data_IF_312662411667
#
_entry.id   IF_312662411667
#
_cell.length_a   1.000
_cell.length_b   1.000
_cell.length_c   1.000
_cell.angle_alpha   90.00
_cell.angle_beta   90.00
_cell.angle_gamma   90.00
#
_symmetry.space_group_name_H-M   'P 1'
#
loop_
_entity.id
_entity.type
_entity.pdbx_description
1 polymer ?
#
# COMPACT_ATOMS: atom_id res chain seq x y z
N UNK A 1 39.87 -27.88 -70.50
CA UNK A 1 39.36 -26.63 -70.94
C UNK A 1 39.86 -25.78 -70.13
N UNK A 2 40.53 -24.54 -70.55
CA UNK A 2 40.41 -23.39 -70.19
C UNK A 2 40.72 -22.92 -69.03
N UNK A 3 42.07 -22.20 -68.32
CA UNK A 3 41.91 -21.53 -67.23
C UNK A 3 42.61 -20.28 -68.06
N UNK A 4 41.72 -19.10 -67.77
CA UNK A 4 42.24 -17.77 -68.17
C UNK A 4 41.66 -16.91 -67.29
N UNK A 5 42.97 -15.95 -66.88
CA UNK A 5 43.14 -14.76 -67.16
C UNK A 5 41.84 -13.90 -66.20
N UNK A 6 42.43 -12.89 -65.70
CA UNK A 6 43.57 -11.66 -65.76
C UNK A 6 43.81 -11.17 -64.33
N UNK A 7 44.74 -10.49 -63.69
CA UNK A 7 45.30 -9.29 -63.74
C UNK A 7 44.28 -7.86 -63.29
N UNK A 8 44.13 -6.93 -62.76
CA UNK A 8 45.44 -6.03 -62.47
C UNK A 8 44.89 -4.56 -61.68
N UNK A 9 45.88 -4.33 -60.49
CA UNK A 9 46.27 -3.33 -60.05
C UNK A 9 45.75 -2.11 -59.72
N UNK A 10 45.85 -1.85 -58.84
CA UNK A 10 45.94 -0.20 -58.26
C UNK A 10 44.96 0.78 -57.54
N UNK A 11 45.37 1.35 -56.60
CA UNK A 11 44.50 2.36 -55.97
C UNK A 11 44.50 2.25 -54.49
N UNK A 12 45.82 3.48 -54.42
CA UNK A 12 45.83 3.90 -52.53
C UNK A 12 44.85 5.01 -52.52
N UNK A 13 44.52 5.09 -51.14
CA UNK A 13 44.23 6.47 -50.84
C UNK A 13 43.64 6.04 -49.41
N UNK A 14 44.10 6.44 -48.35
CA UNK A 14 43.88 7.51 -46.85
C UNK A 14 42.74 7.22 -46.28
N UNK A 15 42.77 6.56 -45.37
CA UNK A 15 41.40 6.85 -44.26
C UNK A 15 42.14 7.69 -43.39
N UNK A 16 40.99 8.53 -43.11
CA UNK A 16 40.68 9.55 -42.15
C UNK A 16 40.41 9.23 -41.03
N UNK A 17 40.87 9.18 -39.80
CA UNK A 17 40.10 9.05 -38.90
C UNK A 17 39.00 10.58 -38.59
N UNK A 18 38.11 10.49 -37.95
CA UNK A 18 37.63 10.52 -36.58
C UNK A 18 36.55 9.83 -35.90
N UNK A 19 36.72 8.85 -34.60
CA UNK A 19 35.49 8.46 -34.31
C UNK A 19 35.90 8.40 -32.71
N UNK A 20 35.69 9.71 -31.95
CA UNK A 20 34.79 9.97 -30.63
C UNK A 20 34.84 8.31 -29.55
N UNK A 21 35.43 8.46 -28.56
CA UNK A 21 34.81 7.60 -27.26
C UNK A 21 34.14 7.78 -27.04
N UNK A 22 32.77 6.57 -26.82
CA UNK A 22 31.83 6.56 -25.87
C UNK A 22 31.45 5.72 -25.84
N UNK A 23 32.16 4.68 -25.25
CA UNK A 23 32.02 3.05 -25.07
C UNK A 23 31.89 2.80 -23.43
N UNK A 24 31.12 3.74 -22.44
CA UNK A 24 30.87 3.50 -21.14
C UNK A 24 29.53 3.89 -20.86
N UNK A 25 28.32 3.30 -21.63
CA UNK A 25 26.98 3.27 -20.80
C UNK A 25 26.11 2.09 -21.40
N UNK A 26 26.79 0.86 -21.71
CA UNK A 26 26.36 -0.16 -22.71
C UNK A 26 26.03 -1.29 -20.66
N UNK A 27 26.11 -0.87 -19.53
CA UNK A 27 26.28 -1.78 -18.61
C UNK A 27 24.85 -1.38 -17.63
N UNK A 28 24.18 -0.52 -18.03
CA UNK A 28 23.18 -0.23 -17.44
C UNK A 28 21.62 -1.21 -17.29
N UNK A 29 22.18 -2.19 -18.35
CA UNK A 29 20.53 -3.03 -18.46
C UNK A 29 21.27 -4.60 -17.73
N UNK A 30 22.36 -4.88 -17.38
CA UNK A 30 22.91 -5.77 -16.43
C UNK A 30 22.29 -5.57 -14.76
N UNK A 31 21.82 -4.32 -14.39
CA UNK A 31 21.11 -4.58 -13.18
C UNK A 31 19.73 -5.33 -12.61
N UNK A 32 18.88 -5.87 -13.91
CA UNK A 32 18.08 -6.32 -13.55
C UNK A 32 17.70 -7.65 -13.20
N UNK A 33 19.11 -8.31 -13.67
CA UNK A 33 19.13 -10.19 -13.70
C UNK A 33 19.66 -10.21 -12.09
N UNK A 34 19.30 -10.64 -11.08
CA UNK A 34 18.82 -11.55 -9.84
C UNK A 34 17.71 -12.07 -9.49
N UNK A 35 17.01 -12.99 -9.54
CA UNK A 35 15.61 -13.17 -9.07
C UNK A 35 16.71 -13.69 -7.57
N UNK A 36 16.47 -12.79 -6.80
CA UNK A 36 16.67 -13.37 -5.30
C UNK A 36 16.00 -14.00 -4.76
N UNK A 37 16.06 -15.27 -5.08
CA UNK A 37 15.04 -15.90 -4.22
C UNK A 37 16.27 -16.04 -2.77
N UNK A 38 16.12 -16.08 -1.48
CA UNK A 38 17.09 -16.17 -0.36
C UNK A 38 17.18 -14.71 0.39
N UNK A 39 16.36 -14.37 1.25
CA UNK A 39 16.84 -13.82 2.55
C UNK A 39 17.54 -12.27 2.26
N UNK A 40 17.60 -12.19 0.98
CA UNK A 40 17.91 -10.47 1.31
C UNK A 40 17.46 -9.73 1.44
N UNK A 41 18.32 -8.74 2.45
CA UNK A 41 17.72 -7.10 2.86
C UNK A 41 16.84 -6.40 1.85
N UNK A 42 15.81 -6.09 1.91
CA UNK A 42 15.22 -5.02 1.10
C UNK A 42 15.38 -3.71 1.19
N UNK A 43 16.04 -3.55 -0.53
CA UNK A 43 16.26 -1.99 -0.29
C UNK A 43 15.30 -0.88 0.37
N UNK A 44 14.88 0.19 0.83
CA UNK A 44 14.27 0.86 1.66
C UNK A 44 13.45 1.52 0.16
N UNK A 45 14.26 1.33 -1.01
CA UNK A 45 13.49 1.86 -2.19
C UNK A 45 12.68 1.20 -2.69
N UNK A 46 12.74 -0.26 -2.78
CA UNK A 46 11.59 -1.54 -2.73
C UNK A 46 11.02 -1.64 -2.13
N UNK A 47 11.12 -1.07 -0.12
CA UNK A 47 10.13 -1.03 0.36
C UNK A 47 8.92 -0.11 -0.17
N UNK A 48 9.48 1.18 0.11
CA UNK A 48 8.72 2.34 0.27
C UNK A 48 7.95 1.52 -1.65
N UNK A 49 8.54 1.33 -2.87
CA UNK A 49 7.74 0.76 -3.70
C UNK A 49 6.81 0.00 -3.46
N UNK A 50 7.06 -0.97 -2.62
CA UNK A 50 6.07 -2.03 -2.49
C UNK A 50 4.68 -1.47 -1.57
N UNK A 51 5.01 -0.98 -0.60
CA UNK A 51 4.13 -0.16 0.08
C UNK A 51 3.26 1.01 -0.40
N UNK A 52 3.38 1.96 -1.22
CA UNK A 52 3.02 3.13 -2.10
C UNK A 52 1.76 2.75 -2.75
N UNK A 53 1.18 1.57 -3.16
CA UNK A 53 -0.01 0.65 -3.65
C UNK A 53 -0.88 0.19 -2.44
N UNK A 54 -1.69 0.63 -2.82
CA UNK A 54 -2.84 0.13 -1.49
C UNK A 54 -3.15 -1.58 -1.17
N UNK A 55 -3.57 -2.05 -2.54
CA UNK A 55 -3.36 -3.59 -2.52
C UNK A 55 -2.59 -4.36 -2.60
N UNK A 56 -1.62 -3.84 -2.67
CA UNK A 56 -0.22 -4.64 -1.93
C UNK A 56 0.16 -4.99 -0.60
N UNK A 57 -0.39 -3.28 0.32
CA UNK A 57 -0.40 -3.85 1.30
C UNK A 57 -1.64 -4.53 1.60
N UNK A 58 -2.56 -4.48 1.11
CA UNK A 58 -4.00 -5.24 1.60
C UNK A 58 -3.69 -6.97 1.38
N UNK A 59 -2.47 -7.40 0.37
CA UNK A 59 -2.59 -8.90 0.15
C UNK A 59 -1.68 -9.17 1.28
N UNK A 60 -0.02 -8.02 1.95
CA UNK A 60 0.40 -8.66 3.08
C UNK A 60 -0.32 -8.64 3.91
N UNK A 61 -1.43 -7.89 4.44
CA UNK A 61 -2.00 -8.37 5.65
C UNK A 61 -3.25 -9.29 5.79
N UNK A 62 -3.76 -9.42 4.56
CA UNK A 62 -4.98 -10.36 4.08
C UNK A 62 -4.04 -11.75 4.83
N UNK A 63 -2.75 -11.96 4.28
CA UNK A 63 -1.89 -13.15 3.81
C UNK A 63 -1.59 -13.25 5.33
N UNK A 64 -1.11 -12.40 6.15
CA UNK A 64 -0.64 -12.26 7.60
C UNK A 64 -1.98 -12.71 8.69
N UNK A 65 -3.22 -12.21 8.09
CA UNK A 65 -4.14 -12.89 8.89
C UNK A 65 -5.02 -14.48 8.67
N UNK A 66 -4.07 -15.27 7.43
CA UNK A 66 -4.45 -16.26 7.15
C UNK A 66 -3.38 -16.90 7.11
N UNK A 67 -2.18 -17.38 7.79
CA UNK A 67 -1.27 -18.15 8.52
C UNK A 67 0.12 -17.77 7.42
N UNK A 68 0.15 -16.83 6.77
CA UNK A 68 1.22 -16.42 4.89
C UNK A 68 0.86 -17.33 4.18
N UNK A 69 -0.69 -17.40 4.10
CA UNK A 69 -0.45 -18.78 2.93
C UNK A 69 -2.21 -18.04 2.45
N UNK A 70 -2.73 -18.24 1.03
CA UNK A 70 -3.77 -18.03 0.15
C UNK A 70 -3.89 -18.19 -1.01
N UNK A 71 -4.54 -18.77 -1.71
CA UNK A 71 -5.35 -18.67 -2.90
C UNK A 71 -5.48 -17.59 -3.92
N UNK A 72 -5.12 -16.92 -4.21
CA UNK A 72 -5.07 -15.51 -5.17
C UNK A 72 -6.87 -15.50 -5.35
N UNK A 73 -7.42 -16.26 -5.72
CA UNK A 73 -8.95 -16.48 -5.63
C UNK A 73 -9.79 -15.54 -4.54
N UNK A 74 -8.94 -16.13 -3.02
CA UNK A 74 -9.46 -15.73 -1.96
C UNK A 74 -9.22 -14.58 -1.57
N UNK A 75 -7.75 -13.79 -2.50
CA UNK A 75 -7.36 -12.72 -1.65
C UNK A 75 -7.92 -11.66 -2.64
N UNK A 76 -8.34 -11.36 -3.78
CA UNK A 76 -8.75 -10.91 -5.09
C UNK A 76 -10.24 -11.00 -4.29
N UNK A 77 -11.09 -11.67 -3.92
CA UNK A 77 -12.21 -11.60 -3.24
C UNK A 77 -12.33 -10.62 -1.55
N UNK A 78 -11.96 -10.70 -1.00
CA UNK A 78 -11.64 -10.84 -0.27
C UNK A 78 -10.93 -8.82 -0.04
N UNK A 79 -10.14 -8.99 -1.13
CA UNK A 79 -9.86 -6.87 -1.35
C UNK A 79 -10.67 -6.79 -2.14
N UNK A 80 -11.46 -7.48 -3.19
CA UNK A 80 -12.69 -6.61 -4.17
C UNK A 80 -13.78 -6.30 -2.89
N UNK A 81 -14.00 -6.72 -1.96
CA UNK A 81 -15.08 -6.62 -0.94
C UNK A 81 -14.71 -5.25 -0.36
N UNK A 82 -13.79 -5.40 0.23
CA UNK A 82 -12.91 -4.36 0.76
C UNK A 82 -12.85 -2.84 0.14
N UNK A 83 -12.36 -2.94 -0.93
CA UNK A 83 -12.10 -1.40 -1.89
C UNK A 83 -14.01 -1.21 -2.08
N UNK A 84 -14.78 -2.30 -2.26
CA UNK A 84 -15.99 -1.52 -2.69
C UNK A 84 -16.96 -1.24 -1.29
N UNK A 85 -16.51 -1.47 0.24
CA UNK A 85 -17.22 -1.39 1.35
C UNK A 85 -18.75 -2.11 1.50
N UNK A 86 -18.12 -3.50 1.24
CA UNK A 86 -19.49 -4.32 1.03
C UNK A 86 -19.14 -5.68 1.39
N UNK A 87 -19.48 -6.32 1.86
CA UNK A 87 -19.63 -7.56 2.21
C UNK A 87 -19.01 -8.97 0.97
N UNK A 88 -18.02 -10.03 1.22
CA UNK A 88 -18.09 -10.68 -0.07
C UNK A 88 -19.48 -11.43 -0.67
N UNK A 89 -20.49 -11.49 0.29
CA UNK A 89 -21.89 -11.80 -0.18
C UNK A 89 -22.64 -10.97 -1.76
N UNK A 90 -22.71 -9.74 -1.41
CA UNK A 90 -23.08 -8.93 -2.03
C UNK A 90 -21.72 -8.08 -3.44
N UNK A 91 -20.38 -8.93 -3.55
CA UNK A 91 -19.46 -8.74 -4.53
C UNK A 91 -20.27 -9.48 -5.73
N UNK A 92 -19.74 -8.30 -6.86
CA UNK A 92 -20.47 -9.33 -8.24
C UNK A 92 -19.12 -9.56 -8.87
N UNK A 93 -19.41 -10.23 -9.84
CA UNK A 93 -18.09 -11.31 -10.37
C UNK A 93 -17.43 -9.87 -11.33
N UNK A 94 -17.85 -8.92 -11.48
CA UNK A 94 -16.79 -8.11 -12.53
C UNK A 94 -16.08 -7.29 -11.26
N UNK A 95 -16.18 -6.94 -10.31
CA UNK A 95 -15.63 -6.24 -9.41
C UNK A 95 -14.56 -7.13 -8.32
N UNK A 96 -14.64 -8.50 -8.86
CA UNK A 96 -13.58 -9.39 -8.24
C UNK A 96 -13.00 -9.59 -9.51
N UNK A 97 -13.33 -9.67 -10.65
CA UNK A 97 -12.03 -10.41 -11.95
C UNK A 97 -11.34 -9.17 -12.25
N UNK A 98 -11.87 -7.78 -11.69
CA UNK A 98 -11.14 -6.05 -12.22
C UNK A 98 -9.91 -6.93 -10.85
N UNK A 99 -10.08 -6.96 -9.86
CA UNK A 99 -9.31 -6.88 -8.52
C UNK A 99 -8.54 -8.15 -8.86
N UNK A 100 -8.73 -9.33 -9.46
CA UNK A 100 -8.17 -10.39 -9.80
C UNK A 100 -6.41 -10.43 -10.63
N UNK A 101 -7.82 -9.58 -11.90
CA UNK A 101 -6.50 -9.43 -13.07
C UNK A 101 -5.21 -8.48 -12.85
N UNK A 102 -5.94 -7.47 -11.86
CA UNK A 102 -4.96 -6.35 -11.37
C UNK A 102 -3.56 -7.76 -10.71
N UNK A 103 -4.15 -8.55 -9.62
CA UNK A 103 -3.03 -9.16 -8.85
C UNK A 103 -2.49 -9.69 -9.34
N UNK A 104 -2.99 -10.37 -10.71
CA UNK A 104 -2.44 -11.86 -11.37
C UNK A 104 -1.56 -10.54 -12.29
N UNK A 105 -1.83 -9.93 -13.15
CA UNK A 105 -0.74 -9.19 -13.86
C UNK A 105 0.06 -8.56 -13.26
N UNK A 106 0.41 -6.97 -12.02
CA UNK A 106 0.67 -6.57 -11.85
C UNK A 106 1.23 -7.14 -10.39
N UNK A 107 0.33 -6.80 -9.68
CA UNK A 107 0.85 -6.83 -8.34
C UNK A 107 1.99 -7.95 -7.25
N UNK A 108 1.18 -9.67 -7.86
CA UNK A 108 1.95 -10.45 -7.16
C UNK A 108 3.23 -10.72 -8.65
N UNK A 109 3.09 -10.39 -9.30
CA UNK A 109 4.87 -10.87 -10.01
C UNK A 109 5.62 -10.13 -9.50
N UNK A 110 5.38 -8.77 -9.50
CA UNK A 110 6.20 -7.61 -8.64
C UNK A 110 6.57 -8.15 -7.46
N UNK A 111 6.05 -8.20 -6.28
CA UNK A 111 5.81 -8.68 -4.67
C UNK A 111 7.17 -10.22 -5.13
N UNK A 112 6.54 -10.96 -6.14
CA UNK A 112 7.08 -12.24 -6.20
C UNK A 112 8.84 -11.77 -6.60
N UNK A 113 9.11 -11.17 -7.74
CA UNK A 113 10.11 -10.80 -7.96
C UNK A 113 11.07 -10.00 -6.91
N UNK A 114 10.40 -9.02 -5.98
CA UNK A 114 11.23 -8.48 -4.96
C UNK A 114 11.55 -9.26 -3.31
N UNK A 115 10.51 -10.74 -3.64
CA UNK A 115 10.58 -11.63 -2.89
C UNK A 115 10.04 -11.27 -1.57
N UNK A 116 8.95 -10.32 -1.78
CA UNK A 116 7.97 -10.30 -0.35
C UNK A 116 7.07 -11.59 -0.49
N UNK A 117 6.43 -12.22 -1.21
CA UNK A 117 5.59 -13.40 -1.10
C UNK A 117 6.58 -14.47 -2.48
N UNK A 118 6.07 -14.86 -2.49
CA UNK A 118 5.98 -16.56 -3.56
C UNK A 118 4.53 -16.42 -4.22
N UNK A 119 4.66 -16.30 -5.93
CA UNK A 119 3.47 -16.73 -6.49
C UNK A 119 3.30 -17.57 -7.26
N UNK A 120 2.79 -18.77 -6.81
CA UNK A 120 2.51 -20.22 -8.18
C UNK A 120 1.61 -19.59 -9.23
N UNK A 121 2.16 -18.79 -10.02
CA UNK A 121 0.93 -18.67 -10.82
C UNK A 121 0.22 -20.03 -11.77
N UNK A 122 0.79 -21.26 -11.46
CA UNK A 122 0.20 -22.12 -12.36
C UNK A 122 -1.44 -22.65 -11.32
N UNK A 123 -0.54 -22.80 -10.05
CA UNK A 123 -1.34 -22.85 -8.95
C UNK A 123 -2.46 -21.86 -8.02
N UNK A 124 -2.17 -20.70 -8.64
CA UNK A 124 -2.71 -19.82 -8.05
C UNK A 124 -2.38 -19.43 -6.50
N UNK A 125 -1.29 -19.84 -6.05
CA UNK A 125 -1.12 -19.44 -5.09
C UNK A 125 -0.18 -18.46 -4.10
N UNK A 126 -0.33 -18.09 -3.20
CA UNK A 126 0.63 -17.12 -2.75
C UNK A 126 0.99 -17.10 -1.18
N UNK A 127 2.14 -17.42 -0.96
CA UNK A 127 2.71 -17.62 0.37
C UNK A 127 3.81 -16.41 0.87
N UNK A 128 3.82 -16.04 1.67
CA UNK A 128 4.62 -14.87 2.54
C UNK A 128 5.90 -15.33 3.01
N UNK A 129 7.19 -14.82 2.44
CA UNK A 129 8.24 -14.82 2.41
C UNK A 129 8.45 -13.57 3.93
N UNK A 130 10.03 -14.40 4.27
CA UNK A 130 10.09 -14.04 5.51
C UNK A 130 11.05 -12.43 5.52
N UNK A 131 10.90 -12.25 4.24
CA UNK A 131 11.80 -10.53 3.78
C UNK A 131 10.33 -9.58 4.26
N UNK A 132 9.60 -9.83 4.30
CA UNK A 132 8.34 -9.32 4.60
C UNK A 132 8.24 -8.76 6.18
N UNK A 133 9.12 -9.24 6.98
CA UNK A 133 9.34 -8.68 8.12
C UNK A 133 10.28 -7.59 8.23
N UNK A 134 11.04 -6.65 6.98
CA UNK A 134 11.18 -5.64 6.87
C UNK A 134 10.02 -4.93 6.44
N UNK A 135 9.52 -4.69 6.10
CA UNK A 135 8.22 -4.19 5.53
C UNK A 135 7.39 -3.85 6.74
N UNK A 136 7.02 -4.95 7.25
CA UNK A 136 5.91 -4.67 8.64
C UNK A 136 6.56 -3.22 9.39
N UNK A 137 8.00 -3.03 9.49
CA UNK A 137 8.48 -1.98 10.45
C UNK A 137 7.53 -0.76 10.14
N UNK A 138 7.56 -0.54 8.80
CA UNK A 138 6.62 0.75 8.30
C UNK A 138 5.37 0.64 7.89
N UNK A 139 4.77 -0.55 7.58
CA UNK A 139 2.96 -0.60 7.51
C UNK A 139 2.71 -0.50 9.33
N UNK A 140 3.10 -1.04 10.30
CA UNK A 140 2.73 -0.72 11.99
C UNK A 140 3.76 -0.01 12.35
N UNK A 141 3.54 1.13 12.54
CA UNK A 141 4.39 1.87 12.74
C UNK A 141 4.25 1.54 14.96
N UNK A 142 5.75 1.26 15.01
CA UNK A 142 5.89 0.85 16.82
C UNK A 142 5.35 2.68 16.96
N UNK A 143 4.24 2.44 17.72
CA UNK A 143 4.21 3.37 18.67
C UNK A 143 4.95 3.25 19.69
N UNK A 144 6.24 3.55 19.57
CA UNK A 144 7.00 3.36 21.17
C UNK A 144 6.67 3.67 22.26
N UNK A 145 5.26 3.87 22.24
CA UNK A 145 4.31 4.46 23.44
C UNK A 145 4.11 2.42 24.13
N UNK A 146 4.76 2.09 24.23
CA UNK A 146 4.68 1.00 25.13
C UNK A 146 3.91 1.03 26.32
N UNK A 147 2.88 1.48 26.16
CA UNK A 147 1.95 1.16 27.66
C UNK A 147 0.28 1.63 26.88
N UNK A 148 -0.38 0.26 26.26
CA UNK A 148 -1.58 0.00 26.17
C UNK A 148 -1.71 -1.44 26.02
N UNK A 149 -1.38 -2.69 26.01
CA UNK A 149 -2.01 -3.57 25.77
C UNK A 149 -3.78 -3.75 26.52
N UNK A 150 -4.36 -4.15 25.08
CA UNK A 150 -5.70 -5.04 25.23
C UNK A 150 -6.36 -3.43 25.10
N UNK A 151 -7.43 -3.61 23.93
CA UNK A 151 -8.60 -2.96 23.41
C UNK A 151 -9.21 -1.65 23.04
N UNK A 152 -10.26 -1.78 21.85
CA UNK A 152 -10.77 -0.29 21.57
C UNK A 152 -11.33 -0.15 23.31
N UNK A 153 -11.07 0.62 23.70
CA UNK A 153 -11.66 1.52 25.04
C UNK A 153 -11.43 3.03 24.99
N UNK A 154 -10.62 3.34 23.98
CA UNK A 154 -10.46 4.78 23.18
C UNK A 154 -11.26 5.46 22.81
N UNK A 155 -11.78 4.30 21.77
CA UNK A 155 -12.38 4.97 20.51
C UNK A 155 -14.34 5.40 20.55
N UNK A 156 -14.19 4.48 21.93
CA UNK A 156 -15.67 5.23 22.53
C UNK A 156 -15.77 6.82 23.01
N UNK A 157 -14.82 7.26 23.76
CA UNK A 157 -14.68 8.78 24.12
C UNK A 157 -14.66 9.63 23.51
N UNK A 158 -14.65 9.50 22.00
CA UNK A 158 -14.94 10.74 20.80
C UNK A 158 -16.50 10.75 20.49
N UNK A 159 -17.25 9.46 20.29
CA UNK A 159 -18.61 9.30 20.09
C UNK A 159 -19.52 9.84 21.25
N UNK A 160 -18.48 9.39 22.62
CA UNK A 160 -19.41 9.77 23.59
C UNK A 160 -19.36 11.33 24.23
N UNK A 161 -18.52 11.93 23.97
CA UNK A 161 -18.18 13.21 24.43
C UNK A 161 -19.39 14.12 23.38
N UNK A 162 -19.30 13.39 22.09
CA UNK A 162 -20.13 14.24 20.72
C UNK A 162 -21.82 13.82 21.05
N UNK A 163 -22.00 12.72 21.94
CA UNK A 163 -23.58 12.29 21.65
C UNK A 163 -23.87 13.25 23.23
N UNK A 164 -22.98 13.02 24.30
CA UNK A 164 -23.57 13.97 25.62
C UNK A 164 -23.63 15.65 25.33
N UNK A 165 -22.81 15.72 24.15
CA UNK A 165 -23.00 17.33 23.77
C UNK A 165 -23.89 17.55 23.05
N UNK A 166 -24.47 16.94 21.85
CA UNK A 166 -25.83 16.51 21.48
C UNK A 166 -27.25 16.49 22.62
N UNK A 167 -27.21 15.48 23.22
CA UNK A 167 -28.12 15.68 24.19
C UNK A 167 -28.75 16.46 25.22
N UNK A 168 -27.66 17.37 25.35
CA UNK A 168 -27.23 18.20 26.05
C UNK A 168 -28.29 19.37 25.79
N UNK A 169 -27.44 19.93 24.80
CA UNK A 169 -28.12 20.28 23.52
C UNK A 169 -29.85 20.65 23.16
N UNK A 170 -30.04 19.52 22.53
CA UNK A 170 -31.14 18.69 22.74
C UNK A 170 -32.26 18.95 23.20
N UNK A 171 -31.77 18.43 24.53
CA UNK A 171 -32.54 18.58 26.33
C UNK A 171 -33.39 20.13 26.37
N UNK A 172 -31.91 21.04 26.00
CA UNK A 172 -32.49 22.68 25.95
C UNK A 172 -33.40 23.09 25.31
N UNK A 173 -33.46 22.66 24.34
CA UNK A 173 -34.30 23.13 23.06
C UNK A 173 -35.83 22.58 23.57
N UNK A 174 -36.16 21.70 23.96
CA UNK A 174 -37.53 21.22 23.72
C UNK A 174 -37.97 21.82 25.40
N UNK A 175 -37.36 22.42 26.15
CA UNK A 175 -37.61 23.61 26.83
C UNK A 175 -38.24 22.91 28.39
N UNK A 176 -38.26 21.29 28.73
CA UNK A 176 -38.68 20.77 29.74
C UNK A 176 -37.60 21.53 31.06
N UNK A 177 -38.68 22.35 32.03
CA UNK A 177 -38.25 22.72 32.98
C UNK A 177 -37.03 24.00 33.32
N UNK A 178 -36.41 23.27 34.78
CA UNK A 178 -35.92 25.19 34.80
C UNK A 178 -34.46 25.73 33.96
N UNK A 179 -34.27 24.83 33.23
CA UNK A 179 -33.40 25.80 31.78
C UNK A 179 -34.25 26.67 30.81
N UNK A 180 -35.33 26.98 30.77
CA UNK A 180 -35.87 28.06 30.08
C UNK A 180 -35.23 29.45 30.29
N UNK A 181 -34.26 29.47 31.54
CA UNK A 181 -33.97 30.78 32.48
C UNK A 181 -33.10 31.25 31.92
N UNK A 182 -31.57 30.14 30.96
CA UNK A 182 -30.64 30.20 30.51
C UNK A 182 -30.94 31.24 29.27
N UNK A 183 -30.12 32.83 28.89
CA UNK A 183 -30.20 33.30 27.85
C UNK A 183 -29.65 32.48 26.68
N UNK A 184 -29.69 32.48 25.39
CA UNK A 184 -29.56 31.52 24.49
C UNK A 184 -27.68 32.02 24.17
N UNK A 185 -27.10 32.82 24.58
CA UNK A 185 -25.51 33.28 25.08
C UNK A 185 -24.95 32.55 26.25
N UNK A 186 -25.78 31.89 26.67
CA UNK A 186 -24.92 30.38 27.82
C UNK A 186 -24.68 29.33 26.51
N UNK A 187 -25.79 29.12 26.18
CA UNK A 187 -25.81 27.90 25.13
C UNK A 187 -24.04 28.01 24.05
N UNK A 188 -24.20 29.26 23.59
CA UNK A 188 -23.11 29.39 22.60
C UNK A 188 -21.64 29.57 23.43
N UNK A 189 -21.34 29.34 24.29
CA UNK A 189 -20.09 29.92 25.28
C UNK A 189 -19.87 28.09 25.95
N UNK A 190 -20.84 27.43 25.87
CA UNK A 190 -20.74 26.14 26.26
C UNK A 190 -20.67 25.37 25.08
N UNK A 191 -20.86 25.11 23.98
CA UNK A 191 -20.30 24.77 22.37
C UNK A 191 -19.08 25.48 22.21
N UNK A 192 -18.49 26.44 22.15
CA UNK A 192 -17.41 27.25 22.19
C UNK A 192 -16.04 26.15 23.08
N UNK A 193 -16.64 26.34 24.59
CA UNK A 193 -15.86 25.55 25.51
C UNK A 193 -15.44 23.88 24.81
N UNK A 194 -16.95 23.22 24.62
CA UNK A 194 -16.92 22.29 24.18
C UNK A 194 -16.26 22.02 22.67
N UNK A 195 -15.87 22.89 22.05
CA UNK A 195 -15.15 22.47 20.43
C UNK A 195 -13.85 22.75 20.97
N UNK A 196 -13.52 23.85 22.03
CA UNK A 196 -12.34 24.24 22.25
C UNK A 196 -11.49 22.82 22.98
N UNK A 197 -12.14 22.44 23.56
CA UNK A 197 -11.72 20.84 24.24
C UNK A 197 -11.48 20.10 23.68
N UNK A 198 -12.31 20.10 22.38
CA UNK A 198 -11.99 18.59 21.99
C UNK A 198 -10.77 19.24 20.70
N UNK A 199 -10.65 20.26 20.49
CA UNK A 199 -9.39 20.61 19.45
C UNK A 199 -8.03 20.82 20.44
N UNK A 200 -8.22 20.58 21.60
CA UNK A 200 -7.17 20.61 22.55
C UNK A 200 -6.56 19.37 22.97
N UNK A 201 -7.30 18.31 22.85
CA UNK A 201 -7.34 16.92 22.84
C UNK A 201 -6.60 16.54 21.45
N UNK A 202 -7.18 17.07 20.56
CA UNK A 202 -6.55 16.90 19.12
C UNK A 202 -5.40 17.39 19.08
N UNK A 203 -4.60 18.39 19.61
CA UNK A 203 -3.24 18.94 19.20
C UNK A 203 -2.32 19.10 19.99
N UNK A 204 -2.51 17.90 21.11
CA UNK A 204 -1.78 17.48 22.38
C UNK A 204 -1.21 16.29 21.98
N UNK A 205 -1.73 15.42 20.62
CA UNK A 205 -1.52 14.17 20.07
C UNK A 205 -0.80 15.05 18.47
#
# INVERSE_FOLDING_TARGET
>A
MSAGNSGSLSGDQLGSDPETSTDDVSNLEEIGKESRSNGSTLEKGEIFDLLKNSRRRSIIQYLRAHDGYAELNEVAEHIAADENDITVRELSSDQRKRVYIGLYQCHLPKMDNIGVVEYDKNRGTIELQDSVSQLLVYMDPIDENENDEAGSERTWLVPAIATSVVAVVGLGTLGIGALSAVPAVGWTLLCVIGIAAILGVQYLD
#
